data_IF_870273489849
#
_entry.id   IF_870273489849
#
_cell.length_a   1.000
_cell.length_b   1.000
_cell.length_c   1.000
_cell.angle_alpha   90.00
_cell.angle_beta   90.00
_cell.angle_gamma   90.00
#
_symmetry.space_group_name_H-M   'P 1'
#
loop_
_entity.id
_entity.type
_entity.pdbx_description
1 polymer ?
#
# COMPACT_ATOMS: atom_id res chain seq x y z
N UNK A 1 -0.01 11.48 10.86
CA UNK A 1 1.37 12.50 10.30
C UNK A 1 0.99 12.46 8.78
N UNK A 2 0.70 13.36 8.21
CA UNK A 2 0.65 13.76 6.81
C UNK A 2 1.88 15.22 6.78
N UNK A 3 2.50 15.61 7.65
CA UNK A 3 3.60 16.32 7.91
C UNK A 3 3.26 17.49 7.34
N UNK A 4 2.35 17.96 7.25
CA UNK A 4 0.63 19.39 7.03
C UNK A 4 1.14 19.26 5.49
N UNK A 5 0.87 18.30 4.79
CA UNK A 5 0.86 18.55 3.52
C UNK A 5 -0.72 17.64 3.10
N UNK A 6 -1.47 17.20 3.79
CA UNK A 6 -2.41 16.22 3.99
C UNK A 6 -3.58 17.22 2.89
N UNK A 7 -4.51 17.05 2.38
CA UNK A 7 -5.45 17.57 1.60
C UNK A 7 -7.04 17.25 2.08
N UNK A 8 -6.94 16.56 2.93
CA UNK A 8 -8.47 15.99 4.27
C UNK A 8 -7.43 16.25 5.49
N UNK A 9 -8.65 15.70 6.18
CA UNK A 9 -8.26 15.51 7.79
C UNK A 9 -7.88 14.26 8.00
N UNK A 10 -6.87 14.21 8.86
CA UNK A 10 -5.60 13.38 8.85
C UNK A 10 -6.96 12.12 9.62
N UNK A 11 -8.07 12.15 11.19
CA UNK A 11 -8.84 10.95 11.10
C UNK A 11 -9.42 10.44 9.96
N UNK A 12 -9.94 11.28 9.19
CA UNK A 12 -10.50 10.78 7.91
C UNK A 12 -9.83 9.54 6.94
N UNK A 13 -8.50 10.17 6.99
CA UNK A 13 -7.45 9.62 6.28
C UNK A 13 -7.06 7.95 6.99
N UNK A 14 -7.19 8.05 8.24
CA UNK A 14 -6.92 6.87 9.28
C UNK A 14 -7.96 5.92 9.45
N UNK A 15 -9.48 6.41 9.27
CA UNK A 15 -10.63 5.71 8.83
C UNK A 15 -10.67 5.08 7.85
N UNK A 16 -10.06 5.79 6.71
CA UNK A 16 -10.56 5.04 5.33
C UNK A 16 -9.38 4.16 5.20
N UNK A 17 -8.14 4.02 5.28
CA UNK A 17 -6.98 3.26 5.59
C UNK A 17 -7.97 1.84 6.24
N UNK A 18 -8.37 1.89 7.80
CA UNK A 18 -8.61 0.94 8.18
C UNK A 18 -10.02 0.31 7.43
N UNK A 19 -10.84 1.70 6.87
CA UNK A 19 -12.06 0.62 5.80
C UNK A 19 -11.33 -0.18 4.65
N UNK A 20 -10.36 0.53 3.72
CA UNK A 20 -9.99 -0.07 2.58
C UNK A 20 -8.56 -1.18 2.28
N UNK A 21 -8.36 -1.41 3.36
CA UNK A 21 -6.94 -2.20 3.71
C UNK A 21 -7.44 -2.72 4.91
N UNK A 22 -7.24 -4.49 4.68
CA UNK A 22 -7.44 -5.43 5.48
C UNK A 22 -5.70 -5.61 5.82
N UNK A 23 -5.09 -4.73 7.13
CA UNK A 23 -3.92 -5.01 7.78
C UNK A 23 -3.35 -5.65 8.69
N UNK A 24 -4.60 -6.99 8.76
CA UNK A 24 -4.21 -8.44 9.49
C UNK A 24 -2.99 -8.93 8.75
N UNK A 25 -2.53 -9.91 9.16
CA UNK A 25 -1.17 -10.69 8.44
C UNK A 25 -1.97 -11.53 7.83
N UNK A 26 -2.72 -12.04 7.19
CA UNK A 26 -3.43 -12.71 6.40
C UNK A 26 -4.31 -11.70 5.52
N UNK A 27 -4.48 -10.70 5.51
CA UNK A 27 -5.43 -9.66 4.70
C UNK A 27 -3.99 -9.34 3.76
N UNK A 28 -3.01 -8.75 4.01
CA UNK A 28 -1.65 -8.21 3.60
C UNK A 28 -1.17 -9.80 2.63
N UNK A 29 -1.20 -10.87 2.62
CA UNK A 29 -0.34 -11.87 2.45
C UNK A 29 -1.26 -12.30 1.37
N UNK A 30 -2.38 -12.01 1.56
CA UNK A 30 -4.01 -12.55 0.31
C UNK A 30 -3.36 -11.30 -0.79
N UNK A 31 -3.96 -10.22 -0.38
CA UNK A 31 -3.74 -8.68 -1.41
C UNK A 31 -2.87 -8.68 -1.51
N UNK A 32 -1.51 -8.73 -1.47
CA UNK A 32 -0.58 -8.66 -1.83
C UNK A 32 0.38 -9.91 -2.99
N UNK A 33 -0.84 -11.00 -2.28
CA UNK A 33 -0.11 -12.42 -3.18
C UNK A 33 1.15 -12.43 -2.74
N UNK A 34 1.55 -12.88 -1.91
CA UNK A 34 3.21 -13.06 -1.07
C UNK A 34 3.97 -14.64 -1.12
N UNK A 35 2.58 -15.14 -1.07
CA UNK A 35 3.08 -16.75 -0.92
C UNK A 35 3.62 -17.76 -2.28
N UNK A 36 4.62 -16.61 -3.04
CA UNK A 36 5.46 -17.01 -4.22
C UNK A 36 6.51 -16.40 -4.53
N UNK A 37 7.08 -17.07 -4.89
CA UNK A 37 9.08 -16.65 -5.10
C UNK A 37 9.20 -15.65 -5.82
N UNK A 38 8.94 -14.67 -5.30
CA UNK A 38 9.47 -13.07 -5.77
C UNK A 38 10.43 -12.68 -4.93
N UNK A 39 11.02 -12.89 -3.61
CA UNK A 39 11.65 -12.08 -2.58
C UNK A 39 13.22 -11.59 -2.83
N UNK A 40 13.74 -12.92 -4.14
CA UNK A 40 15.29 -12.92 -4.67
C UNK A 40 15.32 -11.54 -5.57
N UNK A 41 14.72 -10.41 -6.19
CA UNK A 41 15.28 -9.66 -6.95
C UNK A 41 14.88 -8.31 -5.49
N UNK A 42 14.38 -8.67 -4.75
CA UNK A 42 14.69 -7.49 -3.67
C UNK A 42 15.80 -7.52 -2.38
N UNK A 43 16.46 -8.67 -3.08
CA UNK A 43 17.68 -8.72 -1.88
C UNK A 43 18.77 -7.50 -2.47
N UNK A 44 18.91 -7.13 -3.45
CA UNK A 44 19.66 -5.86 -4.19
C UNK A 44 18.90 -4.54 -4.69
N UNK A 45 19.66 -3.95 -4.36
CA UNK A 45 19.10 -2.24 -4.73
C UNK A 45 17.64 -2.25 -4.17
N UNK A 46 17.62 -2.52 -3.65
CA UNK A 46 16.47 -2.13 -2.49
C UNK A 46 15.05 -2.62 -2.77
N UNK A 47 13.94 -2.78 -1.77
CA UNK A 47 12.25 -3.01 -1.74
C UNK A 47 11.54 -2.71 -1.96
N UNK A 48 11.77 -1.02 -2.23
CA UNK A 48 10.61 0.31 -2.37
C UNK A 48 11.36 1.21 -3.86
N UNK A 49 10.31 1.30 -4.31
CA UNK A 49 10.44 2.33 -5.43
C UNK A 49 11.21 1.91 -6.69
N UNK A 50 11.18 0.74 -7.07
CA UNK A 50 11.72 -0.17 -8.23
C UNK A 50 10.12 -0.38 -8.98
N UNK A 51 10.33 -0.40 -10.35
CA UNK A 51 9.78 -0.28 -11.62
C UNK A 51 10.09 -1.84 -12.33
N UNK A 52 11.21 -2.42 -11.77
CA UNK A 52 11.78 -3.02 -12.81
C UNK A 52 11.84 -4.93 -12.13
N UNK A 53 10.75 -4.78 -11.16
CA UNK A 53 10.71 -6.10 -10.66
C UNK A 53 8.93 -6.47 -10.69
N UNK A 54 8.87 -7.81 -10.31
CA UNK A 54 7.53 -8.41 -9.20
C UNK A 54 7.19 -7.95 -8.15
N UNK A 55 7.19 -6.14 -7.74
CA UNK A 55 6.85 -5.54 -6.45
C UNK A 55 5.28 -5.30 -6.19
N UNK A 56 4.70 -6.27 -5.73
CA UNK A 56 2.98 -6.20 -5.53
C UNK A 56 2.68 -5.15 -4.71
N UNK A 57 3.40 -4.59 -3.55
CA UNK A 57 3.36 -3.79 -2.98
C UNK A 57 3.34 -2.07 -3.57
N UNK A 58 4.28 -2.41 -4.35
CA UNK A 58 3.80 -0.51 -5.62
C UNK A 58 2.89 -0.62 -6.53
N UNK A 59 2.06 -1.62 -6.35
CA UNK A 59 0.96 -0.96 -7.04
C UNK A 59 0.17 0.20 -6.46
N UNK A 60 -0.65 1.03 -6.85
CA UNK A 60 -0.97 2.33 -7.07
C UNK A 60 -2.34 2.43 -7.22
N UNK A 61 -2.69 1.17 -7.50
CA UNK A 61 -4.59 1.20 -8.19
C UNK A 61 -5.72 1.31 -6.90
N UNK A 62 -5.14 1.02 -5.85
CA UNK A 62 -5.83 1.94 -4.81
C UNK A 62 -6.01 3.67 -4.56
N UNK A 63 -5.34 4.03 -5.24
CA UNK A 63 -5.14 5.54 -4.76
C UNK A 63 -6.31 6.33 -5.16
N UNK A 64 -7.04 5.75 -6.30
CA UNK A 64 -8.46 6.39 -6.74
C UNK A 64 -9.51 5.74 -5.59
N UNK A 65 -9.72 4.96 -5.02
CA UNK A 65 -10.31 4.34 -4.40
C UNK A 65 -10.53 5.35 -2.61
N UNK A 66 -8.76 5.53 -2.50
CA UNK A 66 -8.70 5.93 -1.10
C UNK A 66 -9.35 7.62 -1.26
N UNK A 67 -9.15 8.18 -2.50
CA UNK A 67 -9.24 10.01 -2.91
C UNK A 67 -10.98 9.63 -2.79
N UNK A 68 -11.84 9.04 -3.10
CA UNK A 68 -13.08 8.98 -2.94
C UNK A 68 -13.36 8.69 -1.89
N UNK A 69 -12.79 7.68 -1.37
CA UNK A 69 -13.32 7.42 0.52
C UNK A 69 -12.88 8.73 1.46
N UNK A 70 -11.96 9.65 0.73
CA UNK A 70 -11.56 10.66 1.89
C UNK A 70 -12.56 11.90 1.51
N UNK A 71 -13.08 12.03 0.33
CA UNK A 71 -13.74 13.24 -0.33
C UNK A 71 -14.68 14.02 1.02
#
# INVERSE_FOLDING_TARGET
DTFGTGKADEAAIGAAVTRLFDLSPLGIIKELNLRRPLFRQTAVYGHFGRTDIDAPWESTTRAKELAEEVR
#
